data_IF_501268509761
#
_entry.id   IF_501268509761
#
_cell.length_a   1.000
_cell.length_b   1.000
_cell.length_c   1.000
_cell.angle_alpha   90.00
_cell.angle_beta   90.00
_cell.angle_gamma   90.00
#
_symmetry.space_group_name_H-M   'P 1'
#
loop_
_entity.id
_entity.type
_entity.pdbx_description
1 polymer ?
#
# COMPACT_ATOMS: atom_id res chain seq x y z
N UNK A 1 -18.54 -10.37 -17.43
CA UNK A 1 -17.64 -10.12 -17.40
C UNK A 1 -16.88 -10.32 -16.65
N UNK A 2 -15.58 -10.09 -17.20
CA UNK A 2 -14.37 -10.11 -16.09
C UNK A 2 -13.63 -9.11 -16.28
N UNK A 3 -13.05 -8.54 -14.66
CA UNK A 3 -12.21 -7.50 -14.28
C UNK A 3 -10.94 -8.09 -13.96
N UNK A 4 -9.54 -8.16 -14.38
CA UNK A 4 -8.49 -8.69 -14.07
C UNK A 4 -7.54 -6.94 -13.28
N UNK A 5 -7.35 -6.88 -12.07
CA UNK A 5 -6.46 -5.90 -11.51
C UNK A 5 -5.50 -6.33 -11.32
N UNK A 6 -4.56 -5.86 -12.06
CA UNK A 6 -2.70 -6.62 -11.52
C UNK A 6 -2.24 -5.60 -10.99
N UNK A 7 -0.56 -5.35 -10.75
CA UNK A 7 -0.28 -4.22 -9.71
C UNK A 7 0.05 -3.11 -10.57
N UNK A 8 0.29 -3.20 -12.09
CA UNK A 8 0.32 -1.87 -12.75
C UNK A 8 -0.98 -1.51 -13.48
N UNK A 9 -2.01 -2.71 -13.82
CA UNK A 9 -2.95 -2.09 -14.80
C UNK A 9 -4.33 -3.16 -14.03
N UNK A 10 -5.22 -2.51 -14.52
CA UNK A 10 -6.66 -3.25 -14.47
C UNK A 10 -6.86 -3.16 -15.98
N UNK A 11 -7.55 -4.15 -16.21
CA UNK A 11 -8.36 -5.20 -17.22
C UNK A 11 -9.99 -5.32 -16.96
N UNK A 12 -10.81 -4.96 -17.93
CA UNK A 12 -12.31 -5.12 -18.34
C UNK A 12 -12.19 -5.57 -19.46
N UNK A 13 -12.86 -6.73 -19.66
CA UNK A 13 -13.48 -7.79 -20.55
C UNK A 13 -14.62 -8.20 -20.41
N UNK A 14 -15.82 -7.64 -21.15
CA UNK A 14 -16.91 -8.24 -21.84
C UNK A 14 -16.73 -9.37 -22.85
N UNK A 15 -17.40 -10.39 -22.54
CA UNK A 15 -17.36 -11.67 -23.52
C UNK A 15 -19.35 -12.01 -23.54
N UNK A 16 -19.66 -12.31 -24.64
CA UNK A 16 -20.40 -13.23 -24.80
C UNK A 16 -19.96 -14.48 -25.12
N UNK A 17 -20.49 -15.76 -24.60
CA UNK A 17 -20.37 -17.00 -24.13
C UNK A 17 -21.38 -18.16 -25.35
N UNK A 18 -21.53 -18.60 -26.26
CA UNK A 18 -22.09 -19.41 -26.93
C UNK A 18 -21.52 -20.91 -26.66
N UNK A 19 -22.88 -21.36 -27.14
CA UNK A 19 -22.13 -23.22 -26.92
C UNK A 19 -22.63 -23.76 -28.46
N UNK A 20 -20.94 -24.66 -28.93
CA UNK A 20 -21.33 -25.30 -29.82
C UNK A 20 -21.44 -26.48 -29.55
N UNK A 21 -22.38 -27.36 -29.85
CA UNK A 21 -22.37 -28.80 -29.90
C UNK A 21 -21.94 -29.71 -31.32
N UNK A 22 -21.31 -28.82 -32.22
CA UNK A 22 -20.59 -29.60 -33.36
C UNK A 22 -22.05 -30.17 -34.05
N UNK A 23 -21.41 -30.52 -35.11
CA UNK A 23 -22.13 -30.77 -36.44
C UNK A 23 -22.92 -32.21 -36.36
N UNK A 24 -21.99 -32.98 -35.57
CA UNK A 24 -22.08 -34.54 -35.58
C UNK A 24 -22.52 -34.73 -33.94
N UNK A 25 -23.74 -34.13 -33.31
CA UNK A 25 -24.10 -34.31 -31.98
C UNK A 25 -24.75 -36.11 -31.49
N UNK A 26 -23.52 -36.52 -31.43
CA UNK A 26 -23.99 -37.83 -30.91
C UNK A 26 -23.98 -38.05 -29.16
N UNK A 27 -24.61 -38.68 -28.70
CA UNK A 27 -24.77 -38.73 -27.27
C UNK A 27 -23.42 -39.51 -26.25
N UNK A 28 -22.91 -37.83 -26.20
CA UNK A 28 -21.69 -37.49 -25.01
C UNK A 28 -20.50 -36.46 -25.40
N UNK A 29 -21.37 -35.83 -26.92
CA UNK A 29 -20.46 -35.02 -27.17
C UNK A 29 -20.20 -33.51 -26.13
N UNK A 30 -19.05 -33.32 -25.97
CA UNK A 30 -18.53 -32.48 -25.21
C UNK A 30 -19.09 -31.04 -26.40
N UNK A 31 -19.95 -30.02 -25.20
CA UNK A 31 -20.08 -28.66 -26.22
C UNK A 31 -19.01 -27.67 -25.79
N UNK A 32 -18.65 -26.85 -26.83
CA UNK A 32 -17.28 -26.08 -27.01
C UNK A 32 -17.98 -24.86 -26.70
N UNK A 33 -17.55 -23.97 -25.72
CA UNK A 33 -17.67 -22.84 -25.04
C UNK A 33 -16.96 -21.97 -26.12
N UNK A 34 -17.51 -20.99 -26.99
CA UNK A 34 -16.98 -20.28 -27.99
C UNK A 34 -17.30 -18.70 -27.82
N UNK A 35 -16.03 -18.06 -26.85
CA UNK A 35 -16.56 -16.64 -26.25
C UNK A 35 -16.35 -15.20 -27.73
N UNK A 36 -17.13 -14.65 -27.63
CA UNK A 36 -17.84 -13.63 -28.64
C UNK A 36 -17.07 -12.49 -27.65
N UNK A 37 -16.05 -11.94 -27.88
CA UNK A 37 -15.34 -10.57 -27.24
C UNK A 37 -16.51 -9.36 -27.75
N UNK A 38 -17.23 -8.93 -26.73
CA UNK A 38 -17.69 -7.70 -26.86
C UNK A 38 -17.41 -6.45 -26.75
N UNK A 39 -16.45 -6.24 -25.95
CA UNK A 39 -15.56 -4.72 -25.03
C UNK A 39 -14.50 -5.23 -24.53
N UNK A 40 -13.62 -4.67 -24.93
CA UNK A 40 -11.80 -4.46 -23.98
C UNK A 40 -11.45 -2.91 -23.66
N UNK A 41 -11.11 -3.15 -22.29
CA UNK A 41 -10.43 -1.75 -21.98
C UNK A 41 -9.52 -2.24 -20.70
N UNK A 42 -8.40 -1.27 -21.00
CA UNK A 42 -7.32 -1.56 -20.16
C UNK A 42 -7.07 0.08 -19.27
N UNK A 43 -7.14 -0.23 -18.40
CA UNK A 43 -6.70 1.15 -17.30
C UNK A 43 -5.52 1.49 -16.73
N UNK A 44 -4.50 2.32 -16.16
CA UNK A 44 -3.22 2.55 -15.76
C UNK A 44 -3.61 2.32 -13.91
N UNK A 45 -4.58 2.24 -13.50
CA UNK A 45 -4.62 2.28 -12.15
C UNK A 45 -4.66 0.82 -11.61
N UNK A 46 -4.09 0.44 -10.55
CA UNK A 46 -4.05 -1.03 -10.01
C UNK A 46 -3.42 -0.59 -8.94
N UNK A 47 -3.20 -1.93 -8.59
CA UNK A 47 -2.67 -2.49 -6.63
C UNK A 47 -1.76 -1.64 -6.55
N UNK A 48 -0.94 -1.44 -7.52
CA UNK A 48 0.91 -0.18 -7.29
C UNK A 48 0.19 1.05 -6.76
N UNK A 49 -0.86 1.47 -7.32
CA UNK A 49 -1.25 2.92 -7.09
C UNK A 49 -2.05 2.97 -5.76
N UNK A 50 -3.05 1.94 -5.33
CA UNK A 50 -3.67 1.77 -4.41
C UNK A 50 -3.10 1.75 -3.09
N UNK A 51 -1.77 0.81 -3.27
CA UNK A 51 -0.42 1.04 -2.32
C UNK A 51 0.23 2.31 -2.00
N UNK A 52 0.23 3.13 -3.39
CA UNK A 52 1.11 3.65 -3.08
C UNK A 52 -0.12 5.23 -2.34
N UNK A 53 -1.59 5.08 -2.44
CA UNK A 53 -1.97 6.07 -1.78
C UNK A 53 -2.05 5.62 0.13
N UNK A 54 -2.39 4.15 0.25
CA UNK A 54 -2.06 4.04 1.44
C UNK A 54 -0.81 4.30 2.34
N UNK A 55 0.72 4.43 1.43
CA UNK A 55 1.78 4.63 2.19
C UNK A 55 1.25 6.24 2.53
N UNK A 56 0.79 6.91 1.13
CA UNK A 56 0.69 8.22 1.45
C UNK A 56 -0.24 8.91 2.68
N UNK A 57 -1.29 8.17 2.76
CA UNK A 57 -2.64 9.14 3.33
C UNK A 57 -2.63 8.07 5.10
N UNK A 58 -1.80 7.31 4.91
CA UNK A 58 -1.74 6.15 6.29
C UNK A 58 -0.59 6.52 6.44
N UNK A 59 0.51 5.74 6.21
CA UNK A 59 2.04 5.59 6.73
C UNK A 59 2.68 7.08 6.71
N UNK A 60 2.83 7.74 5.86
CA UNK A 60 3.48 9.29 6.15
C UNK A 60 2.78 10.13 6.92
N UNK A 61 1.78 9.92 6.39
CA UNK A 61 0.73 10.85 7.81
C UNK A 61 1.05 10.30 8.97
N UNK A 62 0.74 9.48 9.35
CA UNK A 62 0.79 8.70 10.53
C UNK A 62 2.35 9.16 11.13
N UNK A 63 3.19 9.17 10.58
CA UNK A 63 4.75 9.48 10.58
C UNK A 63 4.44 11.10 11.21
N UNK A 64 4.10 11.99 10.15
CA UNK A 64 3.78 13.04 10.29
C UNK A 64 3.27 13.77 11.51
N UNK A 65 1.98 13.02 12.27
CA UNK A 65 1.44 13.36 13.16
C UNK A 65 2.61 12.75 14.57
N UNK A 66 2.79 11.64 14.28
CA UNK A 66 3.96 11.19 15.36
C UNK A 66 5.24 12.03 15.90
N UNK A 67 5.45 12.64 14.61
CA UNK A 67 6.78 13.55 15.15
C UNK A 67 5.97 14.68 15.27
N UNK A 68 5.19 15.29 14.86
CA UNK A 68 4.41 16.70 15.45
C UNK A 68 4.15 16.62 17.46
N UNK A 69 3.60 14.85 17.55
CA UNK A 69 3.78 14.56 19.22
C UNK A 69 4.67 14.30 19.67
N UNK A 70 6.12 14.18 19.38
CA UNK A 70 7.17 13.90 19.40
C UNK A 70 7.93 15.46 19.79
N UNK A 71 7.27 16.48 19.27
CA UNK A 71 7.59 17.97 19.55
C UNK A 71 8.42 18.89 18.49
N UNK A 72 8.25 18.26 16.84
CA UNK A 72 9.13 18.57 16.12
C UNK A 72 7.75 19.41 15.27
N UNK A 73 7.62 21.10 15.41
CA UNK A 73 6.43 21.86 14.67
C UNK A 73 6.47 21.69 13.83
N UNK A 74 7.37 21.60 12.84
CA UNK A 74 6.94 21.39 11.70
C UNK A 74 7.72 20.33 10.81
N UNK A 75 7.30 19.03 10.37
CA UNK A 75 7.78 18.14 9.98
C UNK A 75 8.15 18.38 8.80
N UNK A 76 7.50 19.01 7.82
CA UNK A 76 7.48 19.02 6.56
C UNK A 76 9.02 18.94 5.63
N UNK A 77 9.59 19.50 5.98
CA UNK A 77 11.02 20.18 5.62
C UNK A 77 12.07 18.36 6.27
N UNK A 78 12.31 18.04 6.71
CA UNK A 78 13.01 17.01 7.09
C UNK A 78 12.03 16.04 6.59
N UNK A 79 10.95 15.21 6.02
CA UNK A 79 10.48 14.16 5.68
C UNK A 79 10.31 14.79 4.00
N UNK A 80 10.05 16.21 3.62
CA UNK A 80 10.73 16.41 2.36
C UNK A 80 11.82 15.93 1.48
N UNK A 81 13.05 16.22 2.63
CA UNK A 81 14.33 15.78 2.16
C UNK A 81 14.55 14.14 2.33
N UNK A 82 14.11 13.70 3.47
CA UNK A 82 14.28 12.10 3.61
C UNK A 82 13.33 11.07 2.28
N UNK A 83 12.05 11.70 1.83
CA UNK A 83 11.17 10.80 1.16
C UNK A 83 10.66 11.47 0.40
N UNK A 84 10.89 12.80 0.02
CA UNK A 84 10.55 13.31 -1.33
C UNK A 84 11.09 13.52 -2.42
N UNK A 85 10.94 13.85 -3.79
CA UNK A 85 11.62 13.72 -5.18
C UNK A 85 12.78 14.55 -5.12
N UNK A 86 13.23 15.23 -4.12
CA UNK A 86 14.75 16.14 -4.57
C UNK A 86 16.29 15.44 -4.86
N UNK A 87 16.63 16.00 -5.39
CA UNK A 87 17.89 15.27 -6.00
C UNK A 87 18.79 14.72 -4.59
N UNK A 88 19.09 13.90 -4.72
CA UNK A 88 19.55 13.04 -3.13
C UNK A 88 21.18 12.29 -3.78
N UNK A 89 21.49 12.48 -3.05
CA UNK A 89 23.11 11.38 -3.05
C UNK A 89 22.47 9.99 -3.94
N UNK A 90 23.35 9.03 -4.61
CA UNK A 90 23.22 8.05 -5.41
C UNK A 90 22.93 6.93 -3.67
N UNK A 91 23.69 7.29 -2.43
CA UNK A 91 22.85 6.18 -1.42
C UNK A 91 22.17 6.72 -0.87
N UNK A 92 21.76 8.17 -0.86
CA UNK A 92 20.74 8.38 -0.29
C UNK A 92 19.57 8.16 -0.71
N UNK A 93 19.35 7.92 -2.40
CA UNK A 93 18.19 7.30 -3.16
C UNK A 93 18.47 5.63 -2.80
N UNK A 94 19.33 4.93 -3.09
CA UNK A 94 19.08 3.40 -2.34
C UNK A 94 18.32 3.36 -0.91
N UNK A 95 19.34 3.92 0.09
CA UNK A 95 18.32 3.83 1.16
C UNK A 95 16.97 4.43 1.11
N UNK A 96 16.46 5.50 0.58
CA UNK A 96 15.15 5.77 0.35
C UNK A 96 13.99 4.39 0.04
N UNK A 97 15.11 3.76 -1.19
CA UNK A 97 14.04 2.63 -1.94
C UNK A 97 14.09 1.70 -0.73
N UNK A 98 15.25 1.57 -0.18
CA UNK A 98 14.99 0.32 0.69
C UNK A 98 14.32 0.54 2.32
N UNK A 99 13.80 1.80 2.72
CA UNK A 99 12.93 2.19 3.41
C UNK A 99 11.33 2.15 2.90
N UNK A 100 11.45 2.36 1.58
CA UNK A 100 10.12 2.08 1.10
C UNK A 100 9.84 0.63 1.32
N UNK A 101 10.46 -0.12 0.71
CA UNK A 101 10.42 -1.73 0.46
C UNK A 101 10.66 -2.12 2.43
N UNK A 102 11.46 -2.12 2.94
CA UNK A 102 11.42 -2.40 4.21
C UNK A 102 10.23 -2.23 5.55
N UNK A 103 9.93 -0.88 5.66
CA UNK A 103 9.03 -0.38 6.55
C UNK A 103 7.57 0.09 5.59
N UNK A 104 7.76 0.66 4.61
CA UNK A 104 6.28 1.57 3.87
C UNK A 104 5.61 0.93 3.93
N UNK A 105 6.20 -0.18 2.41
CA UNK A 105 4.92 -1.11 1.41
C UNK A 105 5.06 -2.00 2.57
N UNK A 106 5.34 -2.88 3.38
CA UNK A 106 5.26 -4.01 4.32
C UNK A 106 3.55 -3.39 5.17
N UNK A 107 4.32 -1.93 5.56
CA UNK A 107 3.17 -1.40 6.65
C UNK A 107 1.33 -1.03 5.72
N UNK A 108 1.93 -0.44 4.46
CA UNK A 108 0.49 -0.24 3.68
C UNK A 108 -0.41 -1.10 2.93
N UNK A 109 0.50 -2.55 2.87
CA UNK A 109 0.07 -3.99 2.53
C UNK A 109 -0.78 -4.35 4.12
N UNK A 110 -0.49 -4.29 5.36
CA UNK A 110 -0.90 -4.62 6.34
C UNK A 110 -2.17 -3.66 6.59
N UNK A 111 -2.03 -2.52 6.14
CA UNK A 111 -3.46 -1.55 5.96
C UNK A 111 -4.68 -2.25 5.19
N UNK A 112 -4.38 -2.15 3.92
CA UNK A 112 -5.21 -3.04 2.60
C UNK A 112 -5.91 -4.03 3.24
N UNK A 113 -4.56 -5.21 3.95
CA UNK A 113 -5.06 -6.41 4.33
C UNK A 113 -6.56 -6.22 5.50
N UNK A 114 -5.96 -5.64 6.16
CA UNK A 114 -7.69 -5.00 6.96
C UNK A 114 -8.78 -4.31 6.60
N UNK A 115 -8.18 -3.31 5.64
CA UNK A 115 -9.10 -3.32 4.95
C UNK A 115 -10.41 -4.18 4.30
N UNK A 116 -9.54 -5.06 3.64
CA UNK A 116 -10.48 -5.90 2.59
C UNK A 116 -11.60 -6.85 4.16
N UNK A 117 -11.08 -6.78 5.09
CA UNK A 117 -11.88 -7.61 6.19
C UNK A 117 -12.78 -6.87 6.57
N UNK A 118 -12.51 -5.06 6.22
CA UNK A 118 -13.39 -3.89 7.39
C UNK A 118 -14.88 -4.48 6.65
N UNK A 119 -16.00 -4.18 7.63
CA UNK A 119 -17.20 -4.14 7.66
C UNK A 119 -17.81 -2.80 8.08
N UNK A 120 -18.22 -1.71 7.02
CA UNK A 120 -18.88 -0.23 7.49
C UNK A 120 -19.75 -0.43 8.82
N UNK A 121 -20.83 -1.71 8.73
CA UNK A 121 -21.35 -1.72 9.51
C UNK A 121 -21.33 -1.81 11.04
N UNK A 122 -20.25 -2.42 10.96
CA UNK A 122 -19.15 -2.57 12.63
C UNK A 122 -18.57 -1.77 13.05
N UNK A 123 -17.54 -1.16 12.08
CA UNK A 123 -16.84 0.12 12.50
C UNK A 123 -15.49 -0.36 12.90
N UNK A 124 -15.21 -2.31 12.84
CA UNK A 124 -13.97 -2.52 13.73
C UNK A 124 -12.64 -2.07 12.82
N UNK A 125 -11.76 -1.84 13.54
CA UNK A 125 -10.49 -1.26 13.49
C UNK A 125 -9.24 -1.65 14.44
N UNK A 126 -9.08 -2.74 14.18
CA UNK A 126 -7.79 -3.10 15.00
C UNK A 126 -6.54 -2.78 15.29
N UNK A 127 -6.30 -1.94 13.58
CA UNK A 127 -4.79 -1.34 13.47
C UNK A 127 -4.63 -0.04 14.22
N UNK A 128 -5.44 0.91 14.68
CA UNK A 128 -5.57 1.76 14.89
C UNK A 128 -4.28 1.76 16.67
N UNK A 129 -3.68 2.74 16.42
CA UNK A 129 -2.53 2.73 17.78
C UNK A 129 -1.74 1.67 17.86
N UNK A 130 -1.72 0.44 16.84
CA UNK A 130 -0.57 -0.35 16.92
C UNK A 130 1.18 0.61 16.56
N UNK A 131 2.14 0.04 16.65
CA UNK A 131 3.17 0.68 16.49
C UNK A 131 3.51 0.49 15.04
N UNK A 132 4.59 1.08 14.22
CA UNK A 132 5.03 0.60 12.90
C UNK A 132 5.52 -0.96 13.71
N UNK A 133 6.21 -1.10 14.34
CA UNK A 133 7.11 -1.63 14.97
C UNK A 133 5.90 -3.62 15.32
N UNK A 134 5.14 -3.32 15.67
CA UNK A 134 3.89 -4.24 15.59
C UNK A 134 3.58 -4.57 14.36
N UNK A 135 3.43 -3.65 13.89
CA UNK A 135 2.84 -4.06 12.15
C UNK A 135 3.61 -4.52 11.27
N UNK A 136 5.24 -4.43 11.77
CA UNK A 136 5.69 -5.18 11.06
C UNK A 136 6.54 -6.55 11.40
N UNK A 137 5.52 -7.22 12.40
CA UNK A 137 6.26 -8.35 13.35
C UNK A 137 6.41 -9.55 12.79
N UNK A 138 5.26 -9.74 11.50
CA UNK A 138 4.99 -10.57 10.51
C UNK A 138 6.42 -10.58 9.55
N UNK A 139 7.14 -9.65 9.39
CA UNK A 139 7.98 -9.40 7.99
C UNK A 139 9.36 -9.60 8.72
N UNK A 140 10.46 -9.54 7.58
CA UNK A 140 12.02 -9.27 8.16
C UNK A 140 12.02 -7.83 8.40
N UNK A 141 12.42 -7.77 9.28
CA UNK A 141 13.12 -6.90 10.24
C UNK A 141 13.67 -5.97 9.16
N UNK A 142 13.55 -4.65 9.35
CA UNK A 142 14.09 -3.29 8.47
C UNK A 142 15.29 -3.33 8.74
N UNK A 143 16.57 -3.32 7.93
CA UNK A 143 18.05 -3.42 8.60
C UNK A 143 18.56 -2.02 9.15
N UNK A 144 19.78 -2.24 9.81
CA UNK A 144 19.93 -1.10 10.59
C UNK A 144 20.58 0.45 10.08
N UNK A 145 21.17 0.36 8.92
CA UNK A 145 21.45 1.24 7.65
C UNK A 145 20.00 1.92 7.39
N UNK A 146 19.00 1.25 6.64
CA UNK A 146 17.62 1.95 6.44
C UNK A 146 16.89 2.85 7.99
N UNK A 147 17.00 2.19 8.71
CA UNK A 147 16.48 2.47 10.38
C UNK A 147 17.26 3.89 10.85
N UNK A 148 18.73 3.72 10.57
CA UNK A 148 19.54 5.02 11.18
C UNK A 148 19.37 6.03 9.79
N UNK A 149 19.29 5.61 8.68
CA UNK A 149 18.68 6.97 7.20
C UNK A 149 17.76 7.99 7.64
N UNK A 150 16.79 7.25 8.28
CA UNK A 150 15.65 8.13 8.49
C UNK A 150 15.67 8.44 10.04
N UNK A 151 15.91 7.95 11.25
CA UNK A 151 16.34 7.92 12.65
C UNK A 151 16.96 9.57 13.13
N UNK A 152 18.48 8.97 12.35
CA UNK A 152 18.97 10.10 12.83
C UNK A 152 18.78 11.26 12.48
N UNK A 153 18.36 12.01 11.32
CA UNK A 153 17.78 13.07 10.49
C UNK A 153 17.22 13.60 12.01
N UNK A 154 16.07 12.87 12.08
CA UNK A 154 14.71 13.27 13.14
C UNK A 154 15.20 13.39 14.37
N UNK A 155 16.15 12.05 14.83
CA UNK A 155 16.75 12.10 16.49
C UNK A 155 17.50 13.72 16.50
N UNK A 156 18.54 14.48 15.33
CA UNK A 156 18.82 15.90 15.38
C UNK A 156 17.93 16.72 15.91
N UNK A 157 16.86 16.75 14.94
CA UNK A 157 16.18 17.49 15.05
C UNK A 157 15.35 17.65 16.15
N UNK A 158 14.45 16.81 16.49
CA UNK A 158 14.27 16.72 17.96
C UNK A 158 15.01 16.86 19.05
N UNK A 159 16.37 16.98 19.05
CA UNK A 159 17.29 16.76 20.64
C UNK A 159 16.89 15.82 21.10
N UNK A 160 16.75 14.21 20.67
CA UNK A 160 16.31 12.67 21.33
C UNK A 160 16.83 11.52 20.66
N UNK A 161 17.87 11.07 21.31
CA UNK A 161 18.76 10.54 20.91
C UNK A 161 17.62 8.99 20.96
N UNK A 162 16.91 8.89 21.62
CA UNK A 162 16.18 7.64 21.84
C UNK A 162 15.12 7.46 20.71
N UNK A 163 14.84 8.46 19.99
CA UNK A 163 13.19 8.48 19.11
C UNK A 163 14.09 7.52 17.98
N UNK A 164 12.69 6.68 17.66
CA UNK A 164 12.34 5.66 16.78
C UNK A 164 11.53 5.52 15.76
N UNK A 165 10.94 5.90 14.84
CA UNK A 165 10.05 5.66 13.91
C UNK A 165 9.00 4.51 13.98
N UNK A 166 9.96 3.20 14.45
CA UNK A 166 9.00 1.97 14.43
C UNK A 166 8.35 2.09 16.02
N UNK A 167 8.43 3.02 16.77
CA UNK A 167 7.74 3.18 17.98
C UNK A 167 6.54 4.07 17.75
N UNK A 168 6.58 4.74 17.15
CA UNK A 168 5.21 5.41 16.15
C UNK A 168 4.07 4.74 16.21
N UNK A 169 2.55 5.30 17.15
CA UNK A 169 1.27 4.35 16.73
C UNK A 169 0.94 4.95 15.11
N UNK A 170 0.61 3.76 14.46
CA UNK A 170 -0.17 3.95 13.11
C UNK A 170 -1.44 4.52 13.47
N UNK A 171 -2.02 5.84 12.81
CA UNK A 171 -3.05 6.43 12.31
C UNK A 171 -4.15 6.02 11.30
N UNK A 172 -5.02 4.65 11.14
CA UNK A 172 -5.57 4.60 10.81
C UNK A 172 -7.55 5.01 10.86
N UNK A 173 -7.78 5.80 9.79
CA UNK A 173 -9.00 6.16 9.65
C UNK A 173 -9.71 5.18 8.19
N UNK A 174 -10.30 4.13 8.73
CA UNK A 174 -10.71 3.08 7.83
C UNK A 174 -12.11 4.08 6.35
N UNK A 175 -12.76 4.63 7.47
CA UNK A 175 -14.08 5.71 6.28
C UNK A 175 -13.52 6.38 5.84
N UNK A 176 -12.21 7.27 5.59
CA UNK A 176 -11.91 8.00 4.68
C UNK A 176 -10.83 6.89 4.10
N UNK A 177 -10.67 5.79 4.20
CA UNK A 177 -9.79 4.73 3.00
C UNK A 177 -10.84 4.53 2.08
N UNK A 178 -12.26 4.12 2.63
CA UNK A 178 -13.28 3.88 1.75
C UNK A 178 -13.80 4.67 0.82
N UNK A 179 -13.41 6.40 1.31
CA UNK A 179 -14.35 7.52 0.43
C UNK A 179 -12.97 7.44 -0.53
N UNK A 180 -11.41 6.69 -0.67
CA UNK A 180 -10.55 6.94 -1.63
C UNK A 180 -10.84 5.65 -3.07
N UNK A 181 -11.86 4.88 -2.41
CA UNK A 181 -12.58 3.89 -3.68
C UNK A 181 -13.93 4.17 -3.97
#
# INVERSE_FOLDING_TARGET
>A
ATVDIGGGTTDLVINDYSLDYGENGGSGSNAYIIPTQRFRDGFKVAGDDILLDMIRDVVVESLTVGLKNAGLRDPEPILSELIGDQALKVQDALLRQQLTLQVFSPIGLRVLKEYEGYDPMQKNNTLNGKTFSELLEDVEKPTESVLDYINEPIRRALGNANFNILDLPVQVNLERIHSLF
#
